data_IF_554933833250
#
_entry.id   IF_554933833250
#
_cell.length_a   1.000
_cell.length_b   1.000
_cell.length_c   1.000
_cell.angle_alpha   90.00
_cell.angle_beta   90.00
_cell.angle_gamma   90.00
#
_symmetry.space_group_name_H-M   'P 1'
#
loop_
_entity.id
_entity.type
_entity.pdbx_description
1 polymer ?
#
# COMPACT_ATOMS: atom_id res chain seq x y z
N UNK A 1 8.87 -0.24 -12.13
CA UNK A 1 8.38 -1.04 -10.87
C UNK A 1 7.35 -1.91 -10.53
N UNK A 2 7.03 -3.15 -10.31
CA UNK A 2 6.12 -3.57 -10.28
C UNK A 2 5.61 -4.24 -9.10
N UNK A 3 4.44 -3.61 -8.60
CA UNK A 3 4.08 -3.22 -6.98
C UNK A 3 4.22 -5.06 -6.31
N UNK A 4 3.48 -5.91 -7.41
CA UNK A 4 3.28 -7.06 -7.44
C UNK A 4 3.94 -7.93 -6.43
N UNK A 5 5.38 -7.62 -6.67
CA UNK A 5 6.70 -8.21 -5.81
C UNK A 5 6.37 -7.92 -4.38
N UNK A 6 5.77 -6.25 -3.93
CA UNK A 6 5.85 -5.68 -2.60
C UNK A 6 4.44 -6.66 -1.98
N UNK A 7 3.28 -5.67 -2.75
CA UNK A 7 1.99 -5.91 -2.20
C UNK A 7 1.56 -7.43 -2.31
N UNK A 8 0.68 -8.68 -1.18
CA UNK A 8 0.50 -9.33 -0.66
C UNK A 8 -0.60 -9.58 -0.67
N UNK A 9 -1.31 -10.38 -1.14
CA UNK A 9 -3.12 -10.55 -0.48
C UNK A 9 -3.00 -12.46 0.29
N UNK A 10 -2.89 -12.43 1.53
CA UNK A 10 -3.10 -14.09 2.17
C UNK A 10 -4.18 -13.70 3.02
N UNK A 11 -4.91 -14.79 2.76
CA UNK A 11 -6.25 -14.81 3.36
C UNK A 11 -5.91 -15.01 4.81
N UNK A 12 -6.97 -14.18 5.92
CA UNK A 12 -6.80 -14.30 6.88
C UNK A 12 -5.57 -13.37 7.71
N UNK A 13 -4.63 -12.93 6.57
CA UNK A 13 -4.06 -11.66 7.04
C UNK A 13 -4.52 -10.34 6.89
N UNK A 14 -5.07 -9.83 8.26
CA UNK A 14 -5.66 -8.64 8.48
C UNK A 14 -7.25 -8.31 7.38
N UNK A 15 -7.56 -10.05 7.18
CA UNK A 15 -8.66 -10.46 6.72
C UNK A 15 -8.97 -10.35 5.00
N UNK A 16 -7.51 -10.78 4.47
CA UNK A 16 -7.56 -10.66 3.22
C UNK A 16 -6.85 -9.37 2.67
N UNK A 17 -7.10 -8.54 3.15
CA UNK A 17 -6.06 -7.25 2.97
C UNK A 17 -4.89 -6.97 1.78
N UNK A 18 -4.89 -6.20 0.58
CA UNK A 18 -3.19 -6.44 0.70
C UNK A 18 -2.34 -5.22 1.80
N UNK A 19 -1.14 -6.46 1.93
CA UNK A 19 -0.35 -6.29 2.74
C UNK A 19 1.03 -5.62 2.24
N UNK A 20 1.47 -5.34 3.03
CA UNK A 20 3.17 -5.18 2.63
C UNK A 20 4.29 -6.42 2.96
N UNK A 21 5.14 -7.08 1.78
CA UNK A 21 5.72 -8.22 1.85
C UNK A 21 5.18 -9.31 3.16
N UNK A 22 4.02 -9.01 2.77
CA UNK A 22 3.58 -9.95 4.23
C UNK A 22 3.58 -10.17 5.71
N UNK A 23 3.66 -8.37 5.96
CA UNK A 23 3.45 -7.95 7.13
C UNK A 23 2.24 -7.75 7.15
N UNK A 24 1.63 -6.97 8.53
CA UNK A 24 0.44 -6.61 8.94
C UNK A 24 0.12 -5.06 8.70
N UNK A 25 0.60 -4.50 8.08
CA UNK A 25 0.26 -3.39 7.57
C UNK A 25 0.15 -3.47 6.57
N UNK A 26 -0.97 -2.51 5.88
CA UNK A 26 -1.69 -2.79 4.58
C UNK A 26 -1.49 -1.65 3.62
N UNK A 27 -1.84 -1.40 2.45
CA UNK A 27 -2.01 -0.58 1.73
C UNK A 27 -2.65 0.80 2.29
N UNK A 28 -3.95 0.04 2.61
CA UNK A 28 -4.93 0.74 3.19
C UNK A 28 -4.15 1.66 4.59
N UNK A 29 -3.48 1.20 5.28
CA UNK A 29 -2.68 1.66 6.18
C UNK A 29 -2.04 3.36 5.80
N UNK A 30 -0.78 2.40 5.34
CA UNK A 30 -0.27 3.45 4.34
C UNK A 30 -0.48 5.18 3.64
N UNK A 31 -1.66 4.65 2.23
CA UNK A 31 -2.69 5.17 2.15
C UNK A 31 -3.09 6.20 3.25
N UNK A 32 -4.29 5.98 4.60
CA UNK A 32 -4.53 6.70 5.21
C UNK A 32 -3.54 7.16 6.33
N UNK A 33 -2.12 7.18 6.55
CA UNK A 33 -1.09 8.14 7.13
C UNK A 33 -0.99 9.19 6.17
N UNK A 34 -0.50 8.92 5.11
CA UNK A 34 -0.71 10.02 3.68
C UNK A 34 -1.65 10.97 3.93
N UNK A 35 -2.50 10.37 3.73
CA UNK A 35 -3.88 11.65 3.79
C UNK A 35 -4.20 12.23 4.85
N UNK A 36 -3.66 12.02 6.26
CA UNK A 36 -3.13 12.70 7.56
C UNK A 36 -2.15 13.31 7.79
N UNK A 37 -1.56 13.48 6.50
CA UNK A 37 -0.38 14.73 6.56
C UNK A 37 0.97 13.96 6.60
N UNK A 38 1.07 13.02 7.22
CA UNK A 38 2.34 12.19 7.58
C UNK A 38 3.16 12.35 5.89
N UNK A 39 4.47 13.08 5.72
CA UNK A 39 5.50 12.65 4.94
C UNK A 39 5.99 10.94 4.53
N UNK A 40 6.32 11.01 3.41
CA UNK A 40 7.67 9.54 3.41
C UNK A 40 8.46 9.43 4.53
N UNK A 41 8.87 10.73 4.80
CA UNK A 41 9.95 10.31 5.86
C UNK A 41 9.49 9.74 6.90
N UNK A 42 8.48 10.68 7.11
CA UNK A 42 7.91 10.26 8.95
C UNK A 42 7.48 8.91 8.66
N UNK A 43 6.72 8.55 7.98
CA UNK A 43 6.19 6.77 7.62
C UNK A 43 7.73 6.29 8.06
N UNK A 44 8.46 6.26 7.22
CA UNK A 44 9.63 5.84 7.65
C UNK A 44 10.54 5.56 8.76
N UNK A 45 10.19 6.55 9.62
CA UNK A 45 10.60 6.88 11.05
C UNK A 45 9.81 6.40 12.22
N UNK A 46 8.43 6.56 11.43
CA UNK A 46 7.88 5.64 12.41
C UNK A 46 7.69 4.28 12.55
N UNK A 47 7.94 3.35 10.79
CA UNK A 47 7.77 2.31 10.56
C UNK A 47 8.94 2.14 9.55
N UNK A 48 10.13 1.79 10.69
CA UNK A 48 11.27 1.50 10.11
C UNK A 48 11.70 0.54 9.05
N UNK A 49 10.68 -0.73 9.59
CA UNK A 49 11.12 -1.87 8.54
C UNK A 49 10.30 -1.75 7.44
N UNK A 50 9.63 -0.28 6.66
CA UNK A 50 9.23 0.03 5.51
C UNK A 50 10.44 0.92 4.86
N UNK A 51 10.34 0.28 3.39
CA UNK A 51 11.40 1.37 2.30
C UNK A 51 10.70 2.44 1.88
N UNK A 52 11.11 3.38 1.13
CA UNK A 52 10.95 4.17 0.34
C UNK A 52 9.85 3.62 -1.07
N UNK A 53 10.28 2.20 -1.46
CA UNK A 53 9.51 1.61 -2.02
C UNK A 53 8.37 0.96 -1.73
N UNK A 54 8.82 0.70 -0.75
CA UNK A 54 7.43 -0.01 -0.30
C UNK A 54 5.89 1.50 -0.69
N UNK A 55 6.57 2.13 0.02
CA UNK A 55 5.40 3.18 -0.29
C UNK A 55 4.95 3.64 -1.30
N UNK A 56 6.04 3.85 -2.24
CA UNK A 56 5.83 3.91 -3.74
C UNK A 56 4.57 2.45 -4.29
N UNK A 57 4.73 1.19 -3.71
CA UNK A 57 4.30 0.32 -4.24
C UNK A 57 2.76 0.46 -3.82
N UNK A 58 2.40 1.05 -2.62
CA UNK A 58 0.86 1.19 -2.32
C UNK A 58 0.22 2.08 -3.24
N UNK A 59 1.50 3.28 -3.38
CA UNK A 59 0.62 4.15 -4.03
C UNK A 59 0.26 3.47 -5.85
N UNK A 60 1.36 2.70 -6.66
CA UNK A 60 1.20 2.12 -7.69
C UNK A 60 0.12 1.33 -7.63
N UNK A 61 -0.29 0.53 -6.49
CA UNK A 61 -1.62 -0.39 -6.35
C UNK A 61 -2.98 0.35 -6.07
N UNK A 62 -2.85 1.44 -5.63
CA UNK A 62 -4.24 2.61 -5.73
C UNK A 62 -4.38 3.08 -7.11
N UNK A 63 -3.17 3.74 -7.60
CA UNK A 63 -3.64 3.81 -8.73
C UNK A 63 -4.14 3.20 -9.55
N UNK A 64 -3.46 1.51 -9.74
CA UNK A 64 -3.91 0.93 -10.40
C UNK A 64 -5.28 0.35 -10.39
N UNK A 65 -5.85 0.25 -8.84
CA UNK A 65 -7.08 -0.17 -8.82
C UNK A 65 -8.11 0.95 -9.38
N UNK A 66 -7.65 2.42 -8.95
CA UNK A 66 -8.54 3.15 -9.32
C UNK A 66 -9.08 3.10 -11.05
N UNK A 67 -7.58 2.78 -11.73
CA UNK A 67 -7.97 2.76 -13.09
C UNK A 67 -9.01 1.77 -13.58
N UNK A 68 -8.76 0.92 -13.03
CA UNK A 68 -9.81 -0.42 -13.44
C UNK A 68 -11.44 0.16 -13.09
N UNK A 69 -11.45 0.57 -11.59
CA UNK A 69 -13.02 1.15 -11.63
C UNK A 69 -13.46 2.08 -12.01
N UNK A 70 -12.36 2.97 -12.72
CA UNK A 70 -12.78 3.91 -13.54
C UNK A 70 -13.10 3.56 -15.18
N UNK A 71 -12.56 2.23 -15.64
CA UNK A 71 -12.72 1.71 -16.65
C UNK A 71 -14.22 0.66 -16.85
N UNK A 72 -14.45 0.24 -15.54
CA UNK A 72 -15.79 -0.03 -15.01
C UNK A 72 -16.60 0.54 -14.96
N UNK A 73 -16.41 1.65 -14.39
CA UNK A 73 -17.74 3.11 -14.81
C UNK A 73 -17.92 3.13 -16.03
N UNK A 74 -17.39 3.18 -17.10
CA UNK A 74 -17.83 3.85 -18.21
C UNK A 74 -18.24 2.44 -19.48
#
# INVERSE_FOLDING_TARGET
MTYSDIITIEPGKRGGKPCIRGLRITVYDVLDYLASGMTHADILREFPFLTEQDIRACLAYAADRERKLEISSA
#
